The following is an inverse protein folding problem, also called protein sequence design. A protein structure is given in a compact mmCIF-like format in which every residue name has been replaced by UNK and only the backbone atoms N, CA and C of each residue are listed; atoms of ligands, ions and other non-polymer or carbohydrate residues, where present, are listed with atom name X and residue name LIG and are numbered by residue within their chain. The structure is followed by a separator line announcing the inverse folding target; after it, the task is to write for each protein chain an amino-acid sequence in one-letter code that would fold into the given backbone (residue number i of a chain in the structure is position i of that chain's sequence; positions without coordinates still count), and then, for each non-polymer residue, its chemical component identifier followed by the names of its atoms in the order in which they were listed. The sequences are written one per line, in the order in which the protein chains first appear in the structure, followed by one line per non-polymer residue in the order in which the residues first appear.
data_IF_681650860290
#
_entry.id   IF_681650860290
#
_cell.length_a   1.000
_cell.length_b   1.000
_cell.length_c   1.000
_cell.angle_alpha   90.00
_cell.angle_beta   90.00
_cell.angle_gamma   90.00
#
_symmetry.space_group_name_H-M   'P 1'
#
loop_
_entity.id
_entity.type
_entity.pdbx_description
1 polymer ?
#
# COMPACT_ATOMS: atom_id res chain seq x y z
N UNK A 1 -22.09 -4.49 -45.64
CA UNK A 1 -23.51 -3.57 -45.36
C UNK A 1 -22.41 -2.09 -45.23
N UNK A 2 -23.16 -0.73 -45.98
CA UNK A 2 -22.46 0.56 -46.15
C UNK A 2 -22.39 1.04 -44.93
N UNK A 3 -21.29 1.18 -44.88
CA UNK A 3 -21.01 2.54 -43.55
C UNK A 3 -22.29 3.44 -43.32
N UNK A 4 -22.32 4.24 -44.36
CA UNK A 4 -23.27 5.64 -44.43
C UNK A 4 -24.53 4.90 -43.91
N UNK A 5 -25.49 3.43 -44.15
CA UNK A 5 -26.48 3.61 -43.54
C UNK A 5 -26.47 3.04 -42.40
N UNK A 6 -25.80 2.35 -41.84
CA UNK A 6 -25.50 2.23 -40.15
C UNK A 6 -25.16 3.32 -39.39
N UNK A 7 -24.30 4.82 -39.91
CA UNK A 7 -24.87 6.28 -39.32
C UNK A 7 -25.65 6.48 -39.29
N UNK A 8 -27.02 6.32 -40.80
CA UNK A 8 -28.11 7.46 -40.38
C UNK A 8 -28.78 6.08 -39.17
N UNK A 9 -29.05 5.31 -39.38
CA UNK A 9 -29.07 4.23 -38.36
C UNK A 9 -28.96 4.68 -36.76
N UNK A 10 -28.22 4.90 -36.35
CA UNK A 10 -27.35 5.36 -35.26
C UNK A 10 -27.63 6.73 -34.81
N UNK A 11 -27.64 8.00 -35.96
CA UNK A 11 -28.13 9.11 -35.66
C UNK A 11 -29.89 9.33 -35.70
N UNK A 12 -30.64 8.31 -36.01
CA UNK A 12 -31.98 8.20 -35.66
C UNK A 12 -32.10 7.95 -34.55
N UNK A 13 -31.18 6.46 -33.80
CA UNK A 13 -32.00 6.04 -32.90
C UNK A 13 -31.24 6.79 -31.52
N UNK A 14 -30.26 7.58 -31.25
CA UNK A 14 -29.64 8.34 -30.99
C UNK A 14 -30.75 9.61 -30.76
N UNK A 15 -31.01 10.50 -32.00
CA UNK A 15 -31.62 11.42 -31.73
C UNK A 15 -33.42 10.75 -30.90
N UNK A 16 -34.14 9.65 -31.30
CA UNK A 16 -35.17 8.98 -30.36
C UNK A 16 -34.87 8.76 -29.33
N UNK A 17 -33.96 8.05 -28.75
CA UNK A 17 -33.87 7.75 -27.40
C UNK A 17 -32.58 8.07 -26.58
N UNK A 18 -32.70 9.46 -26.59
CA UNK A 18 -31.01 10.15 -26.12
C UNK A 18 -31.51 10.12 -24.72
N UNK A 19 -32.80 10.66 -24.40
CA UNK A 19 -33.52 11.01 -23.15
C UNK A 19 -33.80 9.66 -22.62
N UNK A 20 -34.02 8.89 -23.07
CA UNK A 20 -34.42 7.38 -22.63
C UNK A 20 -32.99 6.81 -21.73
N UNK A 21 -32.08 6.89 -22.70
CA UNK A 21 -30.55 6.75 -22.51
C UNK A 21 -30.12 6.86 -21.20
N UNK A 22 -30.10 8.44 -21.86
CA UNK A 22 -30.06 9.43 -20.10
C UNK A 22 -30.41 9.02 -18.75
N UNK A 23 -32.00 8.37 -19.22
CA UNK A 23 -32.55 8.54 -18.05
C UNK A 23 -31.84 7.34 -17.36
N UNK A 24 -31.83 6.13 -17.77
CA UNK A 24 -31.73 4.60 -17.55
C UNK A 24 -30.27 4.95 -16.85
N UNK A 25 -29.15 5.74 -17.25
CA UNK A 25 -27.50 5.90 -16.82
C UNK A 25 -28.09 6.43 -15.40
N UNK A 26 -28.54 7.81 -15.54
CA UNK A 26 -29.05 8.90 -13.86
C UNK A 26 -29.60 7.98 -12.68
N UNK A 27 -29.82 6.65 -13.23
CA UNK A 27 -30.72 5.43 -12.16
C UNK A 27 -29.28 5.19 -11.41
N UNK A 28 -28.00 4.96 -12.40
CA UNK A 28 -26.79 4.35 -11.81
C UNK A 28 -25.57 5.26 -11.23
N UNK A 29 -25.81 6.29 -11.60
CA UNK A 29 -24.96 7.62 -11.43
C UNK A 29 -25.19 9.11 -11.86
N UNK A 30 -24.18 9.81 -10.91
CA UNK A 30 -24.43 11.07 -10.28
C UNK A 30 -23.61 12.09 -10.91
N UNK A 31 -24.15 13.15 -11.41
CA UNK A 31 -23.26 14.71 -11.62
C UNK A 31 -22.45 14.26 -12.72
N UNK A 32 -21.00 15.10 -13.26
CA UNK A 32 -20.13 14.73 -14.67
C UNK A 32 -20.34 13.64 -15.18
N UNK A 33 -19.76 12.14 -14.38
CA UNK A 33 -20.17 10.56 -15.01
C UNK A 33 -21.08 10.36 -15.63
N UNK A 34 -22.19 11.02 -15.84
CA UNK A 34 -23.85 10.91 -16.46
C UNK A 34 -23.10 10.56 -17.64
N UNK A 35 -22.71 11.84 -18.20
CA UNK A 35 -22.32 12.77 -19.73
C UNK A 35 -21.19 11.58 -20.24
N UNK A 36 -20.05 11.08 -19.30
CA UNK A 36 -19.14 10.30 -19.86
C UNK A 36 -19.32 9.14 -20.07
N UNK A 37 -20.38 8.38 -18.99
CA UNK A 37 -20.13 7.01 -19.05
C UNK A 37 -21.50 7.29 -20.71
N UNK A 38 -22.55 8.32 -20.98
CA UNK A 38 -23.48 8.52 -21.91
C UNK A 38 -22.69 8.07 -23.40
N UNK A 39 -21.75 8.97 -23.52
CA UNK A 39 -20.61 9.09 -24.42
C UNK A 39 -19.86 7.66 -24.46
N UNK A 40 -19.43 6.88 -23.35
CA UNK A 40 -18.77 5.89 -23.74
C UNK A 40 -20.35 5.10 -24.40
N UNK A 41 -20.96 4.89 -23.55
CA UNK A 41 -22.13 3.76 -24.45
C UNK A 41 -22.88 4.02 -25.27
N UNK A 42 -22.56 5.21 -25.87
CA UNK A 42 -22.98 5.40 -27.66
C UNK A 42 -22.21 5.21 -28.34
N UNK A 43 -20.50 5.05 -28.29
CA UNK A 43 -19.72 4.40 -28.55
C UNK A 43 -19.98 2.96 -28.75
N UNK A 44 -19.89 2.04 -27.86
CA UNK A 44 -20.92 0.91 -27.48
C UNK A 44 -21.72 0.06 -28.16
N UNK A 45 -22.65 0.64 -28.36
CA UNK A 45 -24.16 0.54 -28.95
C UNK A 45 -23.28 1.32 -30.55
N UNK A 46 -23.08 1.86 -30.76
CA UNK A 46 -22.44 1.98 -32.33
C UNK A 46 -21.69 1.19 -33.01
N UNK A 47 -20.94 0.30 -31.84
CA UNK A 47 -19.60 -0.72 -31.94
C UNK A 47 -21.01 -2.25 -32.23
N UNK A 48 -21.81 -2.02 -31.55
CA UNK A 48 -22.87 -3.51 -30.96
C UNK A 48 -23.84 -3.38 -32.67
N UNK A 49 -24.12 -1.98 -33.34
CA UNK A 49 -24.79 -1.99 -34.56
C UNK A 49 -24.08 -2.48 -35.81
N UNK A 50 -22.97 -2.02 -35.64
CA UNK A 50 -21.51 -2.37 -36.88
C UNK A 50 -21.35 -4.08 -36.99
N UNK A 51 -21.41 -4.93 -36.22
CA UNK A 51 -21.38 -6.22 -35.67
C UNK A 51 -22.38 -6.95 -35.97
N UNK A 52 -23.96 -6.29 -35.00
CA UNK A 52 -25.19 -7.35 -35.18
C UNK A 52 -26.73 -6.90 -36.02
N UNK A 53 -25.85 -5.50 -37.01
CA UNK A 53 -27.26 -5.07 -37.62
C UNK A 53 -27.54 -6.01 -39.24
N UNK A 54 -26.70 -6.66 -39.49
CA UNK A 54 -26.81 -7.59 -40.69
C UNK A 54 -27.89 -8.58 -40.17
N UNK A 55 -27.91 -9.04 -39.05
CA UNK A 55 -28.46 -10.26 -38.59
C UNK A 55 -29.82 -9.98 -37.59
N UNK A 56 -29.84 -8.69 -37.02
CA UNK A 56 -30.72 -8.64 -36.01
C UNK A 56 -31.51 -7.19 -35.78
N UNK A 57 -31.81 -6.99 -37.09
CA UNK A 57 -32.55 -5.69 -36.80
C UNK A 57 -33.71 -5.38 -35.88
N UNK A 58 -34.81 -6.07 -35.90
CA UNK A 58 -35.69 -6.07 -34.94
C UNK A 58 -35.38 -5.59 -33.59
N UNK A 59 -34.27 -6.24 -33.29
CA UNK A 59 -34.07 -6.33 -31.72
C UNK A 59 -34.04 -4.47 -31.35
N UNK A 60 -33.08 -3.99 -32.45
CA UNK A 60 -32.73 -2.47 -32.24
C UNK A 60 -34.05 -1.87 -32.43
N UNK A 61 -34.95 -2.35 -32.80
CA UNK A 61 -36.29 -1.43 -32.64
C UNK A 61 -37.20 -1.30 -31.29
N UNK A 62 -36.48 -2.61 -30.55
CA UNK A 62 -37.51 -2.91 -29.33
C UNK A 62 -36.50 -2.04 -28.18
N UNK A 63 -37.94 -1.32 -27.04
CA UNK A 63 -37.39 -0.58 -26.07
C UNK A 63 -36.74 -1.12 -25.20
N UNK A 64 -37.40 -2.46 -24.98
CA UNK A 64 -37.06 -3.63 -23.90
C UNK A 64 -35.69 -4.25 -23.74
N UNK A 65 -35.31 -4.43 -25.03
CA UNK A 65 -34.05 -4.98 -25.70
C UNK A 65 -32.48 -3.50 -25.17
N UNK A 66 -32.72 -2.11 -25.58
CA UNK A 66 -32.41 -1.81 -25.74
C UNK A 66 -32.39 -0.93 -23.79
N UNK A 67 -32.82 -1.23 -23.01
CA UNK A 67 -33.08 -1.23 -21.80
C UNK A 67 -32.35 -2.20 -21.13
N UNK A 68 -32.31 -3.65 -21.88
CA UNK A 68 -31.60 -4.09 -21.22
C UNK A 68 -29.85 -3.88 -21.26
N UNK A 69 -29.41 -3.60 -22.36
CA UNK A 69 -28.60 -3.54 -23.57
C UNK A 69 -27.59 -1.88 -22.67
N UNK A 70 -28.38 -0.89 -22.31
CA UNK A 70 -27.85 0.26 -21.31
C UNK A 70 -27.70 -0.27 -20.16
N UNK A 71 -29.24 -1.10 -19.04
CA UNK A 71 -28.60 -1.23 -18.15
C UNK A 71 -27.44 -1.93 -17.48
N UNK A 72 -26.90 -3.41 -18.72
CA UNK A 72 -26.04 -4.26 -18.35
C UNK A 72 -24.68 -3.33 -18.80
N UNK A 73 -24.68 -2.54 -19.92
CA UNK A 73 -23.39 -1.63 -20.02
C UNK A 73 -23.37 -0.87 -18.59
N UNK A 74 -24.10 -0.49 -17.67
CA UNK A 74 -23.93 0.54 -16.74
C UNK A 74 -23.31 -0.51 -15.38
N UNK A 75 -23.78 -1.51 -15.45
CA UNK A 75 -23.13 -2.97 -14.66
C UNK A 75 -21.60 -3.11 -14.78
N UNK A 76 -21.55 -3.16 -16.08
CA UNK A 76 -19.98 -3.63 -16.54
C UNK A 76 -19.19 -2.42 -16.08
N UNK A 77 -19.42 -0.84 -16.36
CA UNK A 77 -18.63 0.23 -16.03
C UNK A 77 -18.83 0.27 -14.43
N UNK A 78 -19.91 0.01 -13.79
CA UNK A 78 -19.87 0.01 -12.16
C UNK A 78 -18.78 -0.99 -11.49
N UNK A 79 -18.85 -2.26 -12.14
CA UNK A 79 -17.78 -3.42 -11.95
C UNK A 79 -16.37 -2.81 -12.37
N UNK A 80 -16.05 -1.60 -13.27
CA UNK A 80 -14.55 -1.73 -13.58
C UNK A 80 -13.90 -0.62 -13.06
N UNK A 81 -14.97 0.13 -12.71
CA UNK A 81 -14.73 1.31 -11.58
C UNK A 81 -14.64 0.84 -9.87
N UNK A 82 -15.41 -0.31 -9.50
CA UNK A 82 -14.76 -0.77 -8.34
C UNK A 82 -13.79 -1.86 -8.27
N UNK A 83 -13.46 -2.49 -9.41
CA UNK A 83 -11.95 -3.28 -10.07
C UNK A 83 -10.79 -1.74 -9.47
N UNK A 84 -10.88 -0.78 -10.23
CA UNK A 84 -10.11 0.36 -9.81
C UNK A 84 -9.59 0.49 -8.38
N UNK A 85 -8.88 0.84 -8.02
CA UNK A 85 -8.69 1.22 -6.44
C UNK A 85 -9.04 2.75 -6.19
N UNK A 86 -9.80 2.84 -5.43
CA UNK A 86 -10.62 4.30 -5.21
C UNK A 86 -9.48 5.02 -4.71
N UNK A 87 -8.37 5.61 -5.47
CA UNK A 87 -7.61 6.45 -4.57
C UNK A 87 -8.44 7.87 -4.68
N UNK A 88 -8.68 7.76 -3.26
CA UNK A 88 -9.67 8.61 -2.37
C UNK A 88 -8.53 10.24 -2.56
N UNK A 89 -8.85 11.28 -3.13
CA UNK A 89 -8.07 12.01 -2.87
C UNK A 89 -8.37 13.01 -1.95
N UNK A 90 -8.17 12.44 -0.45
CA UNK A 90 -8.16 12.59 0.80
C UNK A 90 -7.61 14.58 1.01
N UNK A 91 -8.49 15.48 1.44
CA UNK A 91 -7.94 16.97 1.14
C UNK A 91 -6.89 16.25 2.26
N UNK A 92 -5.75 17.54 2.41
CA UNK A 92 -4.52 17.16 3.28
C UNK A 92 -4.70 17.10 4.83
N UNK A 93 -5.56 17.79 5.19
CA UNK A 93 -6.26 17.70 6.89
C UNK A 93 -6.35 16.61 7.29
N UNK A 94 -6.96 15.57 6.31
CA UNK A 94 -7.42 14.13 6.93
C UNK A 94 -6.58 13.45 6.58
N UNK A 95 -5.43 13.65 5.71
CA UNK A 95 -4.45 12.79 5.43
C UNK A 95 -3.70 12.93 6.31
N UNK A 96 -2.80 13.90 6.94
CA UNK A 96 -2.17 14.41 8.42
C UNK A 96 -2.37 13.14 9.32
N UNK A 97 -3.78 13.01 9.57
CA UNK A 97 -3.98 12.13 11.19
C UNK A 97 -3.45 10.78 10.53
N UNK A 98 -3.70 10.22 9.33
CA UNK A 98 -3.23 8.96 8.54
C UNK A 98 -2.00 8.81 8.47
N UNK A 99 -1.49 9.74 7.97
CA UNK A 99 -0.07 9.80 7.85
C UNK A 99 1.22 9.73 9.20
N UNK A 100 0.24 10.46 10.27
CA UNK A 100 0.97 10.05 11.86
C UNK A 100 0.74 8.93 12.46
N UNK A 101 0.02 8.15 11.73
CA UNK A 101 -0.63 6.76 12.27
C UNK A 101 0.71 5.46 11.22
N UNK A 102 1.20 5.91 10.06
CA UNK A 102 1.63 5.30 9.15
C UNK A 102 3.39 5.86 9.23
N UNK A 103 3.82 7.35 9.62
CA UNK A 103 5.23 7.47 10.02
C UNK A 103 5.55 6.38 11.31
N UNK A 104 6.66 6.00 10.61
CA UNK A 104 7.86 5.32 11.67
C UNK A 104 7.74 6.11 13.00
N UNK A 105 7.84 5.40 13.67
CA UNK A 105 7.62 6.45 15.12
C UNK A 105 8.95 6.93 15.40
N UNK A 106 10.28 6.87 14.74
CA UNK A 106 11.86 7.29 14.42
C UNK A 106 11.66 8.70 14.42
N UNK A 107 10.75 9.18 13.41
CA UNK A 107 10.51 10.98 13.42
C UNK A 107 10.53 11.73 14.21
N UNK A 108 9.73 11.05 15.66
CA UNK A 108 9.50 11.88 16.26
C UNK A 108 10.62 12.55 17.64
N UNK A 109 11.74 12.90 16.62
CA UNK A 109 12.92 13.46 17.17
C UNK A 109 12.84 15.00 17.64
N UNK A 110 12.32 15.76 17.62
CA UNK A 110 12.52 16.73 18.05
C UNK A 110 11.03 17.01 19.58
N UNK A 111 10.96 15.67 20.19
CA UNK A 111 10.83 16.22 21.37
C UNK A 111 12.29 16.24 22.76
N UNK A 112 12.70 16.97 23.18
CA UNK A 112 13.71 17.07 23.99
C UNK A 112 13.32 15.94 25.17
N UNK A 113 13.00 15.14 25.50
CA UNK A 113 13.24 14.23 26.29
C UNK A 113 14.37 14.52 26.97
N UNK A 114 14.68 15.02 27.65
CA UNK A 114 16.22 15.24 28.02
C UNK A 114 17.10 13.94 27.88
N UNK A 115 18.05 14.06 26.94
CA UNK A 115 18.89 12.66 26.13
C UNK A 115 18.93 11.75 27.27
N UNK A 116 18.80 10.87 27.32
CA UNK A 116 19.45 9.65 28.31
C UNK A 116 20.53 9.84 28.17
N UNK A 117 21.47 9.66 29.26
CA UNK A 117 22.86 10.12 29.28
C UNK A 117 23.57 8.37 28.24
N UNK A 118 23.13 8.44 27.42
CA UNK A 118 23.78 7.14 26.34
C UNK A 118 25.64 7.02 26.41
N UNK A 119 26.00 7.88 26.21
CA UNK A 119 27.87 8.30 26.61
C UNK A 119 27.71 7.63 28.12
N UNK A 120 27.23 8.49 29.08
CA UNK A 120 28.01 7.79 30.27
C UNK A 120 27.19 6.27 30.47
N UNK A 121 26.12 5.93 29.95
CA UNK A 121 25.92 4.39 30.06
C UNK A 121 26.50 3.74 29.43
N UNK A 122 27.10 3.77 28.29
CA UNK A 122 28.14 2.93 27.33
C UNK A 122 29.48 2.86 28.53
N UNK A 123 29.71 4.12 28.42
CA UNK A 123 30.90 4.30 29.26
C UNK A 123 31.11 3.30 30.18
N UNK A 124 29.97 3.14 31.51
CA UNK A 124 29.96 2.43 32.51
C UNK A 124 29.72 0.82 32.14
N UNK A 125 29.36 0.51 31.03
CA UNK A 125 28.98 -0.63 30.50
C UNK A 125 30.55 -0.78 29.74
N UNK A 126 31.27 -0.46 28.79
CA UNK A 126 32.37 -0.29 28.65
C UNK A 126 33.37 -0.74 29.98
N UNK A 127 33.60 0.11 31.09
CA UNK A 127 34.05 -0.14 32.19
C UNK A 127 34.31 -1.50 32.64
N UNK A 128 33.22 -2.27 32.46
CA UNK A 128 33.04 -3.78 32.45
C UNK A 128 33.36 -4.77 31.38
N UNK A 129 33.82 -4.56 30.78
CA UNK A 129 34.31 -5.41 29.86
C UNK A 129 35.76 -5.13 29.31
N UNK A 130 36.63 -6.50 29.46
CA UNK A 130 37.62 -6.39 28.62
C UNK A 130 37.63 -5.89 27.08
N UNK A 131 38.53 -5.49 26.22
CA UNK A 131 39.31 -5.09 24.85
C UNK A 131 38.25 -6.30 24.34
N UNK A 132 38.84 -7.59 24.39
CA UNK A 132 38.55 -9.21 24.33
C UNK A 132 37.10 -9.46 24.13
N UNK A 133 36.36 -9.06 25.12
CA UNK A 133 34.87 -9.39 25.69
C UNK A 133 34.35 -8.20 24.64
N UNK A 134 34.43 -7.45 24.29
CA UNK A 134 34.10 -6.08 23.69
C UNK A 134 33.99 -6.55 21.96
N UNK A 135 34.88 -7.11 21.70
CA UNK A 135 35.06 -7.19 20.28
C UNK A 135 34.58 -8.63 20.15
N UNK A 136 34.23 -9.31 20.46
CA UNK A 136 33.53 -10.52 20.99
C UNK A 136 32.06 -10.14 20.35
N UNK A 137 31.32 -8.99 21.84
CA UNK A 137 30.09 -8.35 21.16
C UNK A 137 29.48 -7.68 19.99
N UNK A 138 30.61 -7.36 19.67
CA UNK A 138 30.95 -6.47 18.67
C UNK A 138 31.11 -7.01 17.19
N UNK A 139 31.66 -8.35 17.21
CA UNK A 139 31.66 -9.85 16.18
C UNK A 139 30.29 -9.91 15.89
N UNK A 140 29.59 -10.30 17.40
CA UNK A 140 28.51 -11.11 17.22
C UNK A 140 27.12 -10.76 16.68
N UNK A 141 26.95 -9.27 17.78
CA UNK A 141 25.63 -8.30 17.87
C UNK A 141 25.74 -7.19 16.52
N UNK A 142 26.92 -7.04 16.04
CA UNK A 142 27.13 -5.90 14.86
C UNK A 142 27.15 -6.53 13.56
N UNK A 143 28.46 -7.46 13.42
CA UNK A 143 29.04 -7.80 12.54
C UNK A 143 28.37 -9.01 11.99
N UNK A 144 27.21 -9.64 13.28
CA UNK A 144 26.42 -10.95 12.80
C UNK A 144 26.87 -12.33 12.26
N UNK A 145 28.36 -12.00 12.95
CA UNK A 145 29.08 -13.27 12.68
C UNK A 145 28.55 -14.54 13.88
N UNK A 146 29.02 -15.84 12.76
CA UNK A 146 28.13 -16.93 13.71
C UNK A 146 29.00 -17.15 14.91
N UNK A 147 28.65 -17.60 15.87
CA UNK A 147 29.35 -17.98 17.32
C UNK A 147 30.95 -18.68 16.92
N UNK A 148 30.40 -20.19 16.06
CA UNK A 148 31.27 -21.41 15.40
C UNK A 148 32.67 -20.20 15.03
N UNK A 149 32.10 -18.78 14.01
CA UNK A 149 33.35 -18.17 13.47
C UNK A 149 33.68 -17.22 14.32
N UNK A 150 33.15 -16.67 15.66
CA UNK A 150 34.06 -15.82 15.95
C UNK A 150 34.60 -16.68 17.10
N UNK A 151 34.51 -18.08 17.56
CA UNK A 151 35.54 -18.86 18.40
C UNK A 151 36.74 -18.89 17.88
N UNK A 152 36.77 -19.41 16.77
CA UNK A 152 37.59 -19.69 15.75
C UNK A 152 38.65 -18.46 14.88
N UNK A 153 38.15 -17.12 15.25
CA UNK A 153 38.94 -15.68 14.99
C UNK A 153 39.42 -15.35 16.43
N UNK A 154 38.59 -15.27 17.29
CA UNK A 154 39.15 -14.96 18.77
C UNK A 154 40.25 -16.17 20.03
N UNK A 155 40.21 -17.30 18.85
CA UNK A 155 40.82 -18.71 19.80
C UNK A 155 39.77 -18.74 21.22
N UNK A 156 38.27 -18.45 21.35
CA UNK A 156 37.57 -18.93 22.75
C UNK A 156 36.50 -19.91 22.50
N UNK A 157 36.92 -20.84 22.92
CA UNK A 157 35.56 -22.13 23.25
C UNK A 157 34.76 -21.65 23.80
N UNK A 158 32.92 -22.24 23.86
CA UNK A 158 32.52 -21.65 24.21
C UNK A 158 31.87 -20.25 24.09
N UNK A 159 31.76 -19.15 22.63
CA UNK A 159 31.44 -17.83 22.68
C UNK A 159 29.87 -17.50 23.23
N UNK A 160 28.66 -18.68 23.25
CA UNK A 160 27.87 -18.50 23.59
C UNK A 160 27.51 -18.57 24.89
N UNK A 161 28.20 -19.27 25.81
CA UNK A 161 28.48 -19.53 27.21
C UNK A 161 29.02 -17.91 27.64
N UNK A 162 30.41 -18.02 27.33
CA UNK A 162 30.95 -16.39 27.53
C UNK A 162 30.39 -14.86 27.28
N UNK A 163 29.58 -15.28 26.26
CA UNK A 163 28.68 -13.72 26.06
C UNK A 163 27.06 -14.23 26.96
N UNK A 164 26.58 -15.25 27.47
CA UNK A 164 26.24 -15.16 28.54
C UNK A 164 26.18 -15.00 29.55
N UNK A 165 27.41 -15.33 30.32
CA UNK A 165 27.84 -14.97 31.83
C UNK A 165 28.19 -13.36 31.42
N UNK A 166 28.69 -12.77 30.22
CA UNK A 166 28.86 -11.77 29.77
C UNK A 166 28.02 -10.75 30.66
N UNK A 167 26.74 -10.90 29.98
CA UNK A 167 25.40 -10.47 29.64
C UNK A 167 24.97 -10.18 31.72
N UNK A 168 25.11 -11.70 32.18
CA UNK A 168 25.11 -11.85 33.54
C UNK A 168 25.86 -10.70 34.10
N UNK A 169 26.74 -10.46 34.02
CA UNK A 169 27.66 -9.51 34.98
C UNK A 169 27.34 -8.52 34.58
N UNK A 170 27.09 -7.91 33.18
CA UNK A 170 26.75 -6.83 33.03
C UNK A 170 25.12 -5.97 34.03
N UNK A 171 24.43 -7.07 33.93
CA UNK A 171 23.02 -6.75 34.75
C UNK A 171 23.29 -6.96 36.19
N UNK A 172 24.30 -7.56 36.68
CA UNK A 172 24.06 -7.52 38.03
C UNK A 172 24.73 -6.46 38.80
N UNK A 173 25.79 -5.90 38.06
CA UNK A 173 26.44 -4.78 38.12
C UNK A 173 26.21 -3.31 37.93
N UNK A 174 25.37 -3.34 36.92
CA UNK A 174 24.59 -1.84 35.93
C UNK A 174 22.76 -1.60 36.96
N UNK A 175 22.44 -3.05 37.86
CA UNK A 175 21.29 -2.93 37.96
C UNK A 175 19.93 -2.85 37.14
N UNK A 176 20.52 -3.23 35.70
CA UNK A 176 20.00 -2.99 34.47
C UNK A 176 18.75 -4.63 34.53
N UNK A 177 17.82 -4.47 34.52
CA UNK A 177 16.57 -5.83 34.23
C UNK A 177 16.55 -6.78 33.14
N UNK A 178 17.02 -5.83 32.33
CA UNK A 178 17.02 -6.47 30.92
C UNK A 178 17.98 -5.47 29.84
N UNK A 179 18.81 -6.57 29.66
CA UNK A 179 20.27 -6.53 28.63
C UNK A 179 19.63 -6.46 27.47
N UNK A 180 19.29 -7.15 26.74
CA UNK A 180 18.61 -7.47 25.46
C UNK A 180 17.84 -6.30 24.68
N UNK A 181 16.86 -5.47 25.54
CA UNK A 181 16.17 -3.78 26.01
C UNK A 181 17.28 -3.22 25.67
N UNK A 182 18.46 -2.78 26.41
CA UNK A 182 19.41 -1.95 26.64
C UNK A 182 20.28 -2.37 24.86
N UNK A 183 20.95 -3.34 24.85
CA UNK A 183 21.75 -3.66 23.19
C UNK A 183 20.99 -3.54 22.57
N UNK A 184 19.21 -3.56 21.80
CA UNK A 184 18.50 -2.55 20.96
C UNK A 184 18.16 -1.36 21.02
N UNK A 185 18.53 -0.16 22.02
CA UNK A 185 18.02 0.63 22.37
C UNK A 185 19.46 1.35 22.06
N UNK A 186 20.94 0.68 22.28
CA UNK A 186 22.22 1.48 22.35
C UNK A 186 22.44 1.24 20.71
N UNK A 187 22.28 2.38 20.03
CA UNK A 187 23.50 2.39 18.33
C UNK A 187 24.40 2.35 18.59
N UNK A 188 25.25 1.30 18.62
CA UNK A 188 26.84 1.37 18.27
C UNK A 188 26.52 1.31 16.77
N UNK A 189 27.62 2.50 16.55
CA UNK A 189 28.42 3.43 16.97
C UNK A 189 28.21 4.12 15.53
N UNK A 190 27.80 5.24 15.69
CA UNK A 190 28.72 6.51 14.70
C UNK A 190 30.33 5.86 14.45
#
# INVERSE_FOLDING_TARGET
MNKQSIDIVFTELMNRYRGFFLQQIRLKFEGEDVQDIFQEFSIHLYRLLLQKYSTEVDLFNTKSWLKAVVSNFCISELRKKNKKRKVHLLSEDKTAVIRSNFSDASYDSDRPKGEPNYFGAMKSVLNFLTKREALMLKMKYYYGVPSARISRILNVTHVDVTIGRLKQRIMRKGKITDFDALLSKMDWLV
#
